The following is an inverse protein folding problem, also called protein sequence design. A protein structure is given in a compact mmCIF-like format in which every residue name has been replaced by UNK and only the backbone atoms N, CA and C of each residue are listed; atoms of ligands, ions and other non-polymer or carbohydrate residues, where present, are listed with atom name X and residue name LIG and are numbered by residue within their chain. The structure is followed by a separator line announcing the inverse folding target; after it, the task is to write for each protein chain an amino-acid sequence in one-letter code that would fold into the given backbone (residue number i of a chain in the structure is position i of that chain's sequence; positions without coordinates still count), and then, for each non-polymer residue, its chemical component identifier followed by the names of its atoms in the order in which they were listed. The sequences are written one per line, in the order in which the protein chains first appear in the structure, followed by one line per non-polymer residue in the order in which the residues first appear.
data_IF_857982530082
#
_entry.id   IF_857982530082
#
_cell.length_a   1.000
_cell.length_b   1.000
_cell.length_c   1.000
_cell.angle_alpha   90.00
_cell.angle_beta   90.00
_cell.angle_gamma   90.00
#
_symmetry.space_group_name_H-M   'P 1'
#
loop_
_entity.id
_entity.type
_entity.pdbx_description
1 polymer ?
#
# COMPACT_ATOMS: atom_id res chain seq x y z
N UNK A 1 10.08 15.72 14.14
CA UNK A 1 10.83 14.22 13.60
C UNK A 1 10.41 13.38 14.87
N UNK A 2 9.76 12.30 15.09
CA UNK A 2 10.40 11.30 15.82
C UNK A 2 11.31 10.38 15.85
N UNK A 3 12.46 10.48 16.16
CA UNK A 3 13.81 9.72 16.16
C UNK A 3 13.71 8.06 15.82
N UNK A 4 14.19 8.03 14.62
CA UNK A 4 14.39 6.59 14.54
C UNK A 4 14.56 5.99 15.81
N UNK A 5 13.95 4.42 15.81
CA UNK A 5 14.02 3.48 16.50
C UNK A 5 15.88 2.76 16.54
N UNK A 6 16.53 3.35 17.79
CA UNK A 6 17.43 2.53 17.89
C UNK A 6 17.57 1.25 17.52
N UNK A 7 18.78 1.60 16.69
CA UNK A 7 18.89 -0.42 15.99
C UNK A 7 18.68 -1.70 17.16
N UNK A 8 19.39 -0.86 18.24
CA UNK A 8 19.70 -2.00 19.48
C UNK A 8 18.39 -2.41 20.06
N UNK A 9 17.47 -1.64 19.97
CA UNK A 9 15.78 -1.51 20.61
C UNK A 9 15.26 -2.69 19.41
N UNK A 10 15.48 -2.82 18.00
CA UNK A 10 14.64 -3.52 17.43
C UNK A 10 15.31 -5.09 17.01
N UNK A 11 14.10 -5.99 17.46
CA UNK A 11 14.24 -7.22 17.40
C UNK A 11 15.41 -7.59 16.68
N UNK A 12 16.09 -8.52 16.56
CA UNK A 12 17.09 -9.39 15.51
C UNK A 12 16.06 -9.67 14.15
N UNK A 13 14.95 -10.42 14.23
CA UNK A 13 14.45 -10.76 13.12
C UNK A 13 13.87 -9.39 11.93
N UNK A 14 13.63 -8.21 12.86
CA UNK A 14 13.57 -7.24 11.69
C UNK A 14 14.32 -6.01 11.25
N UNK A 15 15.44 -6.65 11.61
CA UNK A 15 16.95 -5.85 11.09
C UNK A 15 16.86 -5.80 9.78
N UNK A 16 16.83 -6.96 8.60
CA UNK A 16 17.14 -7.08 7.61
C UNK A 16 16.02 -6.92 6.83
N UNK A 17 14.71 -6.70 7.91
CA UNK A 17 13.69 -5.87 6.56
C UNK A 17 13.59 -4.28 6.17
N UNK A 18 12.79 -4.01 5.29
CA UNK A 18 13.01 -2.85 4.37
C UNK A 18 12.80 -1.89 5.83
N UNK A 19 13.38 -0.88 5.69
CA UNK A 19 12.95 0.22 6.92
C UNK A 19 11.39 0.89 7.25
N UNK A 20 10.93 0.53 6.13
CA UNK A 20 9.34 0.73 6.41
C UNK A 20 9.00 -0.98 7.30
N UNK A 21 8.71 -1.81 7.24
CA UNK A 21 8.13 -2.90 8.11
C UNK A 21 9.23 -3.29 9.21
N UNK A 22 10.51 -2.56 9.47
CA UNK A 22 10.83 -2.55 10.61
C UNK A 22 10.72 -1.21 11.40
N UNK A 23 10.14 -0.12 10.82
CA UNK A 23 9.37 1.18 11.51
C UNK A 23 8.20 0.75 11.84
N UNK A 24 7.31 -0.05 11.63
CA UNK A 24 5.92 0.72 11.50
C UNK A 24 5.51 -0.64 11.64
N UNK A 25 6.12 -2.22 11.89
CA UNK A 25 5.23 -3.64 11.64
C UNK A 25 4.21 -3.64 10.90
N UNK A 26 4.19 -2.77 9.82
CA UNK A 26 3.11 -3.31 8.71
C UNK A 26 3.52 -4.02 7.46
N UNK A 27 3.48 -4.59 6.59
CA UNK A 27 3.29 -6.08 5.88
C UNK A 27 2.76 -5.79 4.57
N UNK A 28 3.44 -4.40 4.13
CA UNK A 28 3.15 -4.54 2.83
C UNK A 28 2.64 -4.75 1.78
N UNK A 29 3.42 -5.92 1.80
CA UNK A 29 3.06 -7.18 0.69
C UNK A 29 1.57 -7.94 0.87
N UNK A 30 1.33 -8.16 2.13
CA UNK A 30 0.05 -8.51 2.66
C UNK A 30 -1.53 -7.44 2.07
N UNK A 31 -1.24 -6.15 2.30
CA UNK A 31 -1.81 -5.15 2.13
C UNK A 31 -2.20 -5.09 0.42
N UNK A 32 -0.81 -5.32 -0.17
CA UNK A 32 -0.74 -5.10 -1.64
C UNK A 32 -1.71 -6.50 -2.20
N UNK A 33 -1.38 -7.19 -1.95
CA UNK A 33 -2.30 -8.78 -2.82
C UNK A 33 -3.74 -8.50 -2.26
N UNK A 34 -4.12 -7.60 -1.01
CA UNK A 34 -5.34 -7.87 -0.67
C UNK A 34 -6.06 -6.56 -1.63
N UNK A 35 -5.34 -5.55 -2.08
CA UNK A 35 -5.70 -4.58 -3.11
C UNK A 35 -5.67 -5.05 -4.09
N UNK A 36 -4.66 -6.25 -4.46
CA UNK A 36 -4.68 -6.47 -6.02
C UNK A 36 -6.19 -7.49 -6.49
N UNK A 37 -6.68 -8.47 -4.78
CA UNK A 37 -7.62 -9.08 -4.96
C UNK A 37 -9.04 -8.08 -5.31
N UNK A 38 -8.86 -6.92 -4.10
CA UNK A 38 -10.26 -6.27 -3.94
C UNK A 38 -10.07 -5.71 -5.41
N UNK A 39 -9.25 -5.77 -6.19
CA UNK A 39 -9.28 -4.85 -8.00
C UNK A 39 -9.86 -6.19 -8.60
N UNK A 40 -9.03 -7.32 -8.81
CA UNK A 40 -9.98 -8.18 -9.30
C UNK A 40 -11.23 -8.26 -9.35
N UNK A 41 -11.85 -8.49 -7.88
CA UNK A 41 -13.15 -8.72 -7.47
C UNK A 41 -13.92 -7.62 -8.29
N UNK A 42 -13.74 -6.09 -8.10
CA UNK A 42 -14.46 -5.23 -8.67
C UNK A 42 -14.49 -4.79 -10.39
N UNK A 43 -13.19 -5.26 -10.37
CA UNK A 43 -12.99 -5.68 -12.10
C UNK A 43 -13.69 -6.69 -12.76
N UNK A 44 -14.00 -7.31 -12.28
CA UNK A 44 -14.57 -9.02 -12.68
C UNK A 44 -13.34 -9.51 -13.84
N UNK A 45 -12.45 -9.17 -13.31
CA UNK A 45 -11.49 -8.90 -14.56
C UNK A 45 -9.68 -9.17 -14.22
N UNK A 46 -8.55 -10.36 -14.64
CA UNK A 46 -7.76 -10.28 -13.74
C UNK A 46 -6.51 -8.82 -13.68
N UNK A 47 -6.16 -8.35 -12.58
CA UNK A 47 -5.39 -7.10 -12.69
C UNK A 47 -4.27 -7.88 -13.10
N UNK A 48 -3.34 -7.41 -13.57
CA UNK A 48 -2.23 -7.52 -14.45
C UNK A 48 -1.05 -8.30 -13.30
N UNK A 49 -0.65 -9.46 -13.72
CA UNK A 49 0.30 -10.26 -12.21
C UNK A 49 1.57 -8.79 -12.04
N UNK A 50 1.93 -8.89 -10.58
CA UNK A 50 3.20 -8.03 -10.48
C UNK A 50 2.42 -6.80 -10.00
N UNK A 51 1.46 -6.28 -9.95
CA UNK A 51 1.08 -5.07 -9.79
C UNK A 51 1.55 -4.88 -7.99
N UNK A 52 1.06 -6.40 -7.41
CA UNK A 52 1.71 -6.29 -6.20
C UNK A 52 3.23 -5.76 -5.76
N UNK A 53 3.84 -6.57 -6.69
CA UNK A 53 5.37 -6.02 -5.92
C UNK A 53 5.68 -4.60 -6.71
N UNK A 54 4.94 -3.78 -7.84
CA UNK A 54 5.15 -2.62 -8.21
C UNK A 54 4.64 -1.71 -6.36
N UNK A 55 3.34 -2.08 -6.15
CA UNK A 55 2.62 -1.29 -4.74
C UNK A 55 3.20 -1.25 -3.57
N UNK A 56 4.26 -2.00 -3.51
CA UNK A 56 5.41 -2.91 -2.30
C UNK A 56 6.21 -1.88 -2.64
N UNK A 57 7.41 -2.14 -4.00
CA UNK A 57 8.24 -1.20 -4.01
C UNK A 57 8.33 0.70 -3.99
N UNK A 58 6.85 0.78 -4.47
CA UNK A 58 6.89 2.05 -4.64
C UNK A 58 6.37 2.65 -3.06
N UNK A 59 5.86 2.05 -2.25
CA UNK A 59 5.73 2.12 -0.88
C UNK A 59 6.75 2.56 -0.10
N UNK A 60 7.35 1.07 -0.30
CA UNK A 60 9.09 1.24 0.34
C UNK A 60 10.26 2.68 -0.27
N UNK A 61 9.84 3.13 -1.07
CA UNK A 61 10.87 3.62 -2.08
C UNK A 61 10.10 5.31 -1.43
N UNK A 62 8.55 5.70 -1.62
CA UNK A 62 8.14 6.69 -0.72
C UNK A 62 8.44 6.86 0.60
N UNK A 63 8.30 5.76 1.27
CA UNK A 63 8.85 6.00 2.99
C UNK A 63 10.12 6.16 2.81
N UNK A 64 11.13 5.61 1.91
CA UNK A 64 12.68 6.61 2.41
C UNK A 64 12.49 7.78 1.83
N UNK A 65 12.03 8.44 1.10
CA UNK A 65 12.19 9.69 0.86
C UNK A 65 11.22 10.75 0.97
N UNK A 66 10.04 10.53 1.56
CA UNK A 66 9.37 11.48 1.78
C UNK A 66 8.61 11.28 3.86
N UNK A 67 9.48 12.44 4.62
CA UNK A 67 8.91 12.41 5.52
C UNK A 67 7.76 12.08 6.42
N UNK A 68 6.85 13.04 5.29
CA UNK A 68 5.43 13.47 5.75
C UNK A 68 4.00 11.77 5.71
N UNK A 69 5.25 11.04 4.68
CA UNK A 69 4.32 9.55 4.44
C UNK A 69 4.89 8.62 5.63
N UNK A 70 6.30 9.04 6.31
CA UNK A 70 5.88 8.03 7.40
C UNK A 70 5.83 8.50 8.11
N UNK A 71 5.50 9.77 8.57
CA UNK A 71 4.06 10.26 10.05
C UNK A 71 3.64 9.84 9.76
N UNK A 72 2.72 9.77 8.68
CA UNK A 72 1.62 9.21 8.51
C UNK A 72 1.24 7.43 8.92
N UNK A 73 2.07 6.57 8.22
CA UNK A 73 2.88 5.15 8.53
C UNK A 73 2.88 5.19 10.07
N UNK A 74 3.55 5.69 10.57
CA UNK A 74 3.91 5.29 11.76
C UNK A 74 2.47 5.74 13.20
N UNK A 75 1.80 6.86 12.58
CA UNK A 75 0.42 6.83 13.48
C UNK A 75 -0.60 5.32 13.39
N UNK A 76 -1.05 5.88 14.66
CA UNK A 76 -2.39 4.35 14.65
C UNK A 76 -3.08 3.91 13.48
N UNK A 77 -3.36 5.24 12.85
CA UNK A 77 -4.35 4.91 11.87
C UNK A 77 -2.80 4.33 10.25
N UNK A 78 -2.15 3.99 10.51
CA UNK A 78 -0.72 4.23 9.59
C UNK A 78 -1.18 2.63 8.78
N UNK A 79 -1.99 1.68 9.12
CA UNK A 79 -2.53 0.53 8.30
C UNK A 79 -3.38 1.02 7.08
N UNK A 80 -4.18 1.87 7.69
CA UNK A 80 -5.58 2.09 6.53
C UNK A 80 -5.09 2.90 6.04
N UNK A 81 -3.92 3.95 6.38
CA UNK A 81 -3.50 5.42 5.54
C UNK A 81 -2.55 4.03 4.28
N UNK A 82 -2.25 3.24 4.78
CA UNK A 82 -1.64 2.08 3.56
C UNK A 82 -2.19 1.90 3.00
N UNK A 83 -2.98 1.35 3.36
CA UNK A 83 -4.58 0.51 2.09
C UNK A 83 -5.02 1.92 1.31
N UNK A 84 -5.43 2.99 1.83
CA UNK A 84 -6.20 3.85 0.80
C UNK A 84 -5.03 5.04 -0.27
N UNK A 85 -3.20 4.37 0.50
CA UNK A 85 -2.53 4.92 -0.99
C UNK A 85 -2.42 3.80 -1.85
N UNK A 86 -2.52 2.62 -0.91
CA UNK A 86 -2.38 1.41 -2.51
C UNK A 86 -3.69 1.38 -3.72
N UNK A 87 -4.57 1.55 -3.06
CA UNK A 87 -6.25 1.56 -3.70
C UNK A 87 -5.69 2.88 -4.61
N UNK A 88 -5.09 4.08 -4.44
CA UNK A 88 -4.95 5.24 -5.24
C UNK A 88 -3.93 4.92 -6.17
N UNK A 89 -3.14 4.44 -5.68
CA UNK A 89 -1.76 4.14 -6.55
C UNK A 89 -2.34 3.06 -7.83
N UNK A 90 -2.86 1.49 -7.51
CA UNK A 90 -3.46 0.74 -8.53
C UNK A 90 -4.17 1.51 -9.65
N UNK A 91 -5.28 2.41 -8.68
CA UNK A 91 -6.24 3.30 -9.79
C UNK A 91 -5.62 3.88 -10.72
N UNK A 92 -4.30 5.19 -10.25
CA UNK A 92 -3.36 5.68 -11.25
C UNK A 92 -3.13 4.73 -12.37
N UNK A 93 -2.71 3.85 -11.92
CA UNK A 93 -1.53 2.39 -12.64
C UNK A 93 -2.55 1.99 -13.84
N UNK A 94 -3.74 1.88 -13.38
CA UNK A 94 -4.87 1.04 -13.98
C UNK A 94 -5.14 2.23 -15.30
N UNK A 95 -5.24 3.18 -14.80
CA UNK A 95 -6.00 4.62 -15.81
C UNK A 95 -4.85 4.87 -16.77
N UNK A 96 -3.41 4.22 -16.54
CA UNK A 96 -2.64 5.01 -17.69
C UNK A 96 -2.29 3.43 -18.34
N UNK A 97 -2.48 2.52 -17.69
CA UNK A 97 -2.42 0.92 -18.36
C UNK A 97 -3.03 0.25 -19.31
N UNK A 98 -4.59 0.42 -18.30
CA UNK A 98 -5.50 -0.38 -18.97
C UNK A 98 -6.88 0.60 -18.42
N UNK A 99 -7.28 1.85 -19.06
CA UNK A 99 -8.23 2.62 -18.95
C UNK A 99 -9.62 1.95 -18.91
N UNK A 100 -10.24 0.83 -19.58
CA UNK A 100 -11.06 0.14 -19.66
C UNK A 100 -10.76 -0.70 -18.10
N UNK A 101 -10.18 -1.91 -17.42
CA UNK A 101 -10.21 -1.75 -16.08
C UNK A 101 -10.55 -0.81 -14.94
N UNK A 102 -9.71 0.38 -15.53
CA UNK A 102 -9.55 1.57 -14.42
C UNK A 102 -11.27 2.15 -14.62
N UNK A 103 -12.55 2.63 -15.48
CA UNK A 103 -13.34 2.19 -15.29
C UNK A 103 -14.50 1.49 -14.59
N UNK A 104 -13.93 0.37 -14.59
CA UNK A 104 -14.43 -0.67 -13.64
C UNK A 104 -14.45 -0.10 -12.34
N UNK A 105 -13.47 0.08 -11.49
CA UNK A 105 -13.41 0.29 -10.42
C UNK A 105 -14.33 1.77 -10.00
N UNK A 106 -15.21 1.57 -8.68
CA UNK A 106 -15.68 2.83 -7.96
C UNK A 106 -14.94 3.91 -8.01
N UNK A 107 -15.54 5.18 -7.81
CA UNK A 107 -14.37 6.28 -7.71
C UNK A 107 -14.57 6.51 -6.33
N UNK A 108 -14.36 5.76 -5.06
CA UNK A 108 -13.99 5.66 -3.94
C UNK A 108 -13.14 4.92 -3.83
N UNK A 109 -12.34 4.26 -4.67
CA UNK A 109 -11.68 3.25 -4.86
C UNK A 109 -10.36 4.25 -5.09
N UNK A 110 -10.59 5.43 -5.85
CA UNK A 110 -9.87 6.51 -6.63
C UNK A 110 -8.85 6.92 -5.48
N UNK A 111 -9.97 7.39 -4.64
CA UNK A 111 -9.10 8.40 -2.94
C UNK A 111 -9.08 7.52 -2.03
N UNK A 112 -8.96 6.31 -2.52
CA UNK A 112 -8.54 5.04 -1.28
C UNK A 112 -9.71 4.55 -0.08
N UNK A 113 -10.79 4.69 -0.58
CA UNK A 113 -11.64 4.56 0.11
C UNK A 113 -11.84 2.87 0.13
N UNK A 114 -12.26 2.35 0.86
CA UNK A 114 -12.57 0.68 1.21
C UNK A 114 -14.08 0.73 -0.08
N UNK A 115 -13.98 0.11 -0.77
CA UNK A 115 -15.48 -0.30 -1.11
C UNK A 115 -16.16 -1.13 -0.43
N UNK A 116 -17.44 -0.62 -0.49
CA UNK A 116 -18.67 -1.22 0.48
C UNK A 116 -19.21 -2.66 -0.16
N UNK A 117 -18.13 -3.21 0.20
CA UNK A 117 -18.51 -5.03 -0.34
C UNK A 117 -18.10 -5.75 0.88
N UNK A 118 -19.28 -6.36 1.35
CA UNK A 118 -19.10 -7.50 2.50
C UNK A 118 -18.35 -8.40 1.40
N UNK A 119 -17.25 -8.77 2.10
CA UNK A 119 -16.76 -10.29 1.33
C UNK A 119 -17.01 -11.28 2.51
#
# INVERSE_FOLDING_TARGET
MPEPIPMAKIHPSLRELPRLERETCLTPYVIADAICREARYLTGSDVPMGYETWLVRRARQLYAMNPGFNRRLRADSGCDCLYAFLRHWITARLKREHPRLARQLPESYAIGVAPSVTL
#
